data_IF_905339660917
#
_entry.id   IF_905339660917
#
_cell.length_a   1.000
_cell.length_b   1.000
_cell.length_c   1.000
_cell.angle_alpha   90.00
_cell.angle_beta   90.00
_cell.angle_gamma   90.00
#
_symmetry.space_group_name_H-M   'P 1'
#
loop_
_entity.id
_entity.type
_entity.pdbx_description
1 polymer ?
#
# COMPACT_ATOMS: atom_id res chain seq x y z
N UNK A 1 -11.02 -61.50 25.50
CA UNK A 1 -11.69 -59.81 25.33
C UNK A 1 -10.59 -58.99 26.19
N UNK A 2 -9.77 -57.97 26.07
CA UNK A 2 -9.73 -56.72 26.84
C UNK A 2 -8.40 -56.35 26.53
N UNK A 3 -8.42 -55.12 24.99
CA UNK A 3 -7.33 -53.98 24.52
C UNK A 3 -7.24 -53.16 25.47
N UNK A 4 -6.08 -52.65 25.69
CA UNK A 4 -5.87 -51.32 25.47
C UNK A 4 -4.37 -50.97 24.76
N UNK A 5 -4.52 -50.09 23.76
CA UNK A 5 -3.48 -49.74 22.94
C UNK A 5 -3.25 -48.19 23.85
N UNK A 6 -1.50 -47.84 23.88
CA UNK A 6 -1.23 -46.63 24.57
C UNK A 6 -0.06 -46.63 23.97
N UNK A 7 -0.08 -46.58 22.65
CA UNK A 7 1.41 -46.33 21.96
C UNK A 7 0.57 -44.74 21.59
N UNK A 8 1.29 -43.31 21.87
CA UNK A 8 1.81 -42.21 21.13
C UNK A 8 2.12 -41.17 21.85
N UNK A 9 3.36 -40.53 21.68
CA UNK A 9 3.57 -40.03 20.52
C UNK A 9 4.68 -38.78 21.05
N UNK A 10 5.74 -38.73 21.11
CA UNK A 10 6.61 -37.33 21.48
C UNK A 10 6.47 -36.47 19.84
N UNK A 11 5.35 -35.54 20.32
CA UNK A 11 5.70 -34.49 19.10
C UNK A 11 7.11 -34.17 19.02
N UNK A 12 7.83 -33.65 18.58
CA UNK A 12 9.00 -32.38 18.60
C UNK A 12 8.27 -31.54 18.09
N UNK A 13 8.25 -30.06 18.56
CA UNK A 13 8.24 -28.65 17.70
C UNK A 13 8.73 -28.70 16.90
N UNK A 14 8.29 -29.14 15.98
CA UNK A 14 8.94 -28.80 14.33
C UNK A 14 8.95 -27.28 13.88
N UNK A 15 10.35 -26.63 14.10
CA UNK A 15 11.08 -25.16 13.78
C UNK A 15 10.20 -25.13 11.97
N UNK A 16 8.90 -24.09 12.09
CA UNK A 16 9.18 -23.35 10.89
C UNK A 16 9.05 -21.58 10.98
N UNK A 17 10.70 -21.29 10.76
CA UNK A 17 10.50 -20.11 10.29
C UNK A 17 9.96 -20.07 9.06
N UNK A 18 8.92 -19.22 8.90
CA UNK A 18 8.63 -18.90 7.23
C UNK A 18 8.97 -17.28 7.08
N UNK A 19 9.75 -17.54 5.79
CA UNK A 19 10.96 -16.61 5.16
C UNK A 19 10.30 -15.06 4.99
N UNK A 20 11.32 -14.18 5.72
CA UNK A 20 10.79 -12.97 5.75
C UNK A 20 11.38 -12.71 4.48
N UNK A 21 10.10 -12.53 3.62
CA UNK A 21 10.51 -12.11 1.89
C UNK A 21 10.58 -10.59 2.27
N UNK A 22 11.68 -10.38 1.83
CA UNK A 22 12.74 -9.27 1.09
C UNK A 22 11.87 -8.58 -0.07
N UNK A 23 10.31 -8.46 0.14
CA UNK A 23 9.35 -7.30 -0.56
C UNK A 23 10.61 -6.04 -0.61
N UNK A 24 11.25 -5.79 -1.73
CA UNK A 24 12.10 -4.40 -2.30
C UNK A 24 10.67 -3.84 -2.34
N UNK A 25 10.18 -2.18 -2.17
CA UNK A 25 9.39 -1.63 -2.59
C UNK A 25 8.27 -1.56 -3.45
N UNK A 26 7.29 -2.71 -3.27
CA UNK A 26 6.30 -2.98 -4.27
C UNK A 26 5.51 -2.07 -4.03
N UNK A 27 5.10 -2.14 -5.66
CA UNK A 27 4.20 -1.02 -6.07
C UNK A 27 3.17 -1.79 -6.62
N UNK A 28 2.87 -2.69 -5.53
CA UNK A 28 1.50 -3.34 -5.74
C UNK A 28 0.54 -3.14 -5.22
N UNK A 29 -0.47 -2.07 -5.08
CA UNK A 29 -0.98 -1.36 -4.66
C UNK A 29 -2.57 -2.50 -5.29
N UNK A 30 -2.75 -3.47 -4.11
CA UNK A 30 -3.52 -3.93 -4.33
C UNK A 30 -4.78 -3.26 -4.11
N UNK A 31 -5.56 -3.47 -5.46
CA UNK A 31 -7.39 -2.16 -4.98
C UNK A 31 -8.23 -3.56 -5.04
N UNK A 32 -8.55 -3.16 -3.95
CA UNK A 32 -9.81 -3.58 -2.60
C UNK A 32 -10.96 -3.45 -3.38
N UNK A 33 -11.35 -4.32 -3.96
CA UNK A 33 -12.54 -4.35 -4.59
C UNK A 33 -14.45 -4.55 -4.01
N UNK A 34 -14.13 -5.30 -2.74
CA UNK A 34 -15.21 -5.18 -2.16
C UNK A 34 -14.99 -3.96 -1.31
N UNK A 35 -14.94 -2.95 -1.69
CA UNK A 35 -15.23 -1.72 -1.02
C UNK A 35 -15.75 -0.83 -1.89
N UNK A 36 -16.92 0.16 -1.72
CA UNK A 36 -17.18 1.16 -2.54
C UNK A 36 -16.51 1.71 -3.39
N UNK A 37 -17.15 1.52 -4.81
CA UNK A 37 -16.41 2.45 -6.10
C UNK A 37 -16.23 3.62 -5.50
N UNK A 38 -16.55 4.53 -5.21
CA UNK A 38 -15.89 5.63 -4.62
C UNK A 38 -14.31 5.59 -3.79
N UNK A 39 -14.22 4.73 -2.90
CA UNK A 39 -13.27 4.86 -2.07
C UNK A 39 -12.03 3.63 -2.66
N UNK A 40 -12.62 3.22 -3.58
CA UNK A 40 -11.57 2.44 -4.44
C UNK A 40 -10.86 3.50 -5.63
N UNK A 41 -11.25 4.36 -6.14
CA UNK A 41 -11.46 5.23 -7.00
C UNK A 41 -10.37 6.67 -6.23
N UNK A 42 -10.70 6.37 -4.82
CA UNK A 42 -10.49 7.90 -3.86
C UNK A 42 -8.74 6.89 -3.73
N UNK A 43 -8.75 5.97 -2.92
CA UNK A 43 -7.35 4.80 -2.89
C UNK A 43 -6.60 4.96 -4.18
N UNK A 44 -6.29 4.88 -5.48
CA UNK A 44 -6.11 4.71 -6.90
C UNK A 44 -5.41 6.32 -7.15
N UNK A 45 -6.12 7.53 -6.68
CA UNK A 45 -6.08 8.90 -6.96
C UNK A 45 -5.89 9.23 -5.95
N UNK A 46 -4.96 8.60 -4.56
CA UNK A 46 -4.02 9.40 -3.54
C UNK A 46 -2.80 9.16 -3.99
N UNK A 47 -2.81 7.37 -4.61
CA UNK A 47 -1.67 6.36 -4.76
C UNK A 47 -1.09 7.78 -6.18
N UNK A 48 -2.14 7.78 -7.13
CA UNK A 48 -1.33 8.34 -8.48
C UNK A 48 -0.84 9.41 -8.75
N UNK A 49 -1.27 10.38 -7.25
CA UNK A 49 -0.93 11.42 -7.22
C UNK A 49 0.58 11.98 -6.18
N UNK A 50 0.78 10.68 -5.28
CA UNK A 50 1.58 10.41 -4.35
C UNK A 50 3.00 10.10 -5.52
N UNK A 51 2.97 9.61 -5.94
CA UNK A 51 3.49 8.34 -7.29
C UNK A 51 4.37 10.03 -7.80
N UNK A 52 3.17 10.70 -9.08
CA UNK A 52 3.88 12.16 -9.34
C UNK A 52 4.47 12.81 -8.67
N UNK A 53 4.15 13.40 -7.20
CA UNK A 53 4.45 14.02 -6.60
C UNK A 53 5.93 13.56 -5.87
N UNK A 54 5.86 12.01 -5.72
CA UNK A 54 7.17 11.73 -5.42
C UNK A 54 9.02 12.00 -6.44
N UNK A 55 8.11 11.80 -8.08
CA UNK A 55 8.72 11.65 -9.01
C UNK A 55 9.11 13.08 -9.68
N UNK A 56 8.20 14.60 -9.57
CA UNK A 56 8.55 15.92 -9.76
C UNK A 56 9.11 16.28 -8.32
N UNK A 57 9.55 15.75 -7.29
CA UNK A 57 10.36 16.46 -5.99
C UNK A 57 9.56 17.49 -5.73
N UNK A 58 7.78 17.23 -5.23
CA UNK A 58 6.71 17.60 -4.28
C UNK A 58 6.29 18.57 -5.62
N UNK A 59 6.98 19.30 -6.78
CA UNK A 59 6.45 20.14 -7.48
C UNK A 59 5.05 19.75 -7.98
N UNK A 60 4.28 21.14 -7.61
CA UNK A 60 2.69 20.87 -7.83
C UNK A 60 2.77 21.69 -8.95
N UNK A 61 3.44 22.86 -9.68
CA UNK A 61 3.57 22.96 -11.06
C UNK A 61 3.72 21.78 -12.14
N UNK A 62 4.66 21.02 -11.59
CA UNK A 62 5.07 19.56 -13.08
C UNK A 62 3.92 18.53 -12.51
N UNK A 63 3.42 18.43 -11.53
CA UNK A 63 2.47 17.23 -11.24
C UNK A 63 1.44 17.65 -12.14
N UNK A 64 0.87 19.19 -11.88
CA UNK A 64 -0.54 19.77 -12.73
C UNK A 64 -0.57 19.54 -14.21
N UNK A 65 0.55 19.85 -14.86
CA UNK A 65 1.55 19.77 -16.12
C UNK A 65 0.94 18.51 -16.65
N UNK A 66 2.17 17.31 -15.77
CA UNK A 66 1.74 15.79 -16.27
C UNK A 66 0.16 15.09 -15.74
N UNK A 67 -0.64 15.45 -14.82
CA UNK A 67 -1.48 14.39 -15.06
C UNK A 67 -2.87 15.63 -15.70
N UNK A 68 -2.19 16.45 -16.53
CA UNK A 68 -3.14 17.88 -17.30
C UNK A 68 -4.73 18.31 -16.30
N UNK A 69 -4.64 18.49 -14.99
CA UNK A 69 -5.37 18.55 -14.19
C UNK A 69 -4.81 20.25 -14.12
N UNK A 70 -6.12 21.47 -13.67
CA UNK A 70 -5.67 22.77 -13.54
C UNK A 70 -5.23 22.15 -11.85
N UNK A 71 -4.29 23.57 -11.54
CA UNK A 71 -3.62 23.08 -10.41
C UNK A 71 -4.82 23.71 -9.14
N UNK A 72 -5.51 24.42 -9.28
CA UNK A 72 -6.69 24.62 -8.42
C UNK A 72 -7.77 23.13 -8.00
N UNK A 73 -7.47 22.94 -9.11
CA UNK A 73 -8.49 21.00 -8.47
C UNK A 73 -7.70 20.66 -8.19
N UNK A 74 -6.03 20.24 -8.10
CA UNK A 74 -5.22 19.44 -7.81
C UNK A 74 -5.37 19.74 -6.48
N UNK A 75 -4.98 21.09 -6.27
CA UNK A 75 -5.09 21.34 -4.79
C UNK A 75 -6.32 20.47 -3.79
N UNK A 76 -7.22 21.10 -4.20
CA UNK A 76 -8.38 20.66 -3.78
C UNK A 76 -8.46 19.14 -3.16
N UNK A 77 -8.05 18.33 -4.66
CA UNK A 77 -7.83 16.91 -4.30
C UNK A 77 -7.41 16.06 -3.89
N UNK A 78 -5.87 16.67 -3.57
CA UNK A 78 -4.88 16.38 -2.61
C UNK A 78 -5.57 16.28 -1.17
N UNK A 79 -6.06 17.55 -1.07
CA UNK A 79 -6.15 18.11 0.54
C UNK A 79 -7.82 17.18 0.57
N UNK A 80 -8.39 16.38 0.22
CA UNK A 80 -9.44 15.58 -0.25
C UNK A 80 -9.07 14.30 0.04
N UNK A 81 -8.21 13.85 -0.62
CA UNK A 81 -7.08 12.57 -0.53
C UNK A 81 -6.41 12.42 0.84
N UNK A 82 -5.98 13.25 1.28
CA UNK A 82 -4.86 13.29 2.95
C UNK A 82 -3.71 12.94 1.92
N UNK A 83 -3.21 13.66 0.77
CA UNK A 83 -2.05 13.34 0.50
C UNK A 83 -1.31 14.79 0.33
N UNK A 84 0.04 14.73 1.24
CA UNK A 84 0.80 15.18 2.08
C UNK A 84 2.08 16.16 0.73
N UNK A 85 2.01 17.74 0.69
CA UNK A 85 2.58 18.17 -0.47
C UNK A 85 4.28 18.30 0.30
N UNK A 86 4.26 17.77 1.85
CA UNK A 86 5.25 17.96 2.50
C UNK A 86 6.27 16.53 3.18
N UNK A 87 7.27 17.03 2.51
CA UNK A 87 8.94 16.33 2.83
C UNK A 87 8.80 14.97 3.52
N UNK A 88 9.67 13.53 2.49
CA UNK A 88 10.05 12.76 3.20
C UNK A 88 11.49 12.64 2.15
N UNK A 89 11.89 13.96 2.01
CA UNK A 89 13.29 13.40 1.87
C UNK A 89 14.68 14.87 2.18
N UNK A 90 14.21 14.55 3.68
CA UNK A 90 15.41 15.02 4.43
C UNK A 90 15.80 13.94 5.42
N UNK A 91 16.39 13.01 5.60
CA UNK A 91 17.38 12.00 5.86
C UNK A 91 17.99 11.14 5.23
#
# INVERSE_FOLDING_TARGET
>A
MLGINGVVGATISATASAAEVDQGPMSHQGFDLDRPLREARDGFEKAYFEFHLAREGGSMTRVAEKTGLERTHLYRKLRQLGVDLGRNKRG
#
